data_IF_185506034240
#
_entry.id   IF_185506034240
#
_cell.length_a   1.000
_cell.length_b   1.000
_cell.length_c   1.000
_cell.angle_alpha   90.00
_cell.angle_beta   90.00
_cell.angle_gamma   90.00
#
_symmetry.space_group_name_H-M   'P 1'
#
loop_
_entity.id
_entity.type
_entity.pdbx_description
1 polymer ?
#
# COMPACT_ATOMS: atom_id res chain seq x y z
N UNK A 1 4.11 3.36 29.36
CA UNK A 1 5.44 3.93 28.12
C UNK A 1 6.21 2.91 27.48
N UNK A 2 5.86 2.91 25.95
CA UNK A 2 6.48 1.89 24.80
C UNK A 2 8.25 2.62 25.24
N UNK A 3 8.91 1.51 25.18
CA UNK A 3 10.30 1.56 25.36
C UNK A 3 10.86 1.22 24.02
N UNK A 4 11.51 2.11 23.44
CA UNK A 4 11.95 2.61 22.04
C UNK A 4 13.17 2.08 22.11
N UNK A 5 14.28 1.51 22.47
CA UNK A 5 15.73 1.31 22.81
C UNK A 5 16.20 0.87 22.05
N UNK A 6 15.70 -0.15 20.98
CA UNK A 6 15.99 -0.45 19.51
C UNK A 6 15.77 0.57 18.26
N UNK A 7 15.39 1.76 18.57
CA UNK A 7 14.66 2.46 17.29
C UNK A 7 16.51 3.68 17.58
N UNK A 8 17.41 3.66 18.69
CA UNK A 8 18.36 4.89 18.27
C UNK A 8 19.51 3.65 17.15
N UNK A 9 19.17 2.25 17.05
CA UNK A 9 20.00 2.05 16.15
C UNK A 9 19.91 2.12 14.69
N UNK A 10 18.60 3.27 14.23
CA UNK A 10 18.33 3.43 13.05
C UNK A 10 19.10 4.56 12.72
N UNK A 11 19.93 5.17 11.24
CA UNK A 11 19.98 6.57 10.96
C UNK A 11 19.21 7.75 10.89
N UNK A 12 19.42 8.43 11.52
CA UNK A 12 18.31 9.94 11.80
C UNK A 12 19.11 11.01 11.35
N UNK A 13 18.85 11.67 10.15
CA UNK A 13 19.76 12.65 9.88
C UNK A 13 19.26 13.98 10.96
N UNK A 14 18.98 14.00 11.57
CA UNK A 14 18.37 15.18 12.85
C UNK A 14 19.03 14.82 13.63
N UNK A 15 19.37 15.97 14.99
CA UNK A 15 20.12 15.38 16.11
C UNK A 15 18.77 16.05 16.98
N UNK A 16 17.86 16.98 16.46
CA UNK A 16 16.34 17.25 17.45
C UNK A 16 14.86 17.17 16.84
N UNK A 17 14.30 17.76 17.61
CA UNK A 17 13.16 17.49 17.01
C UNK A 17 12.60 18.75 16.32
N UNK A 18 13.17 19.61 16.23
CA UNK A 18 12.89 21.18 15.77
C UNK A 18 13.60 20.94 14.19
N UNK A 19 15.06 20.43 14.03
CA UNK A 19 15.32 20.17 12.73
C UNK A 19 14.39 19.33 12.10
N UNK A 20 14.04 18.49 12.39
CA UNK A 20 12.70 17.23 11.82
C UNK A 20 11.77 17.97 10.93
N UNK A 21 11.03 19.12 12.43
CA UNK A 21 10.10 19.87 12.00
C UNK A 21 10.88 21.14 11.00
N UNK A 22 11.56 21.66 10.41
CA UNK A 22 11.76 22.04 9.79
C UNK A 22 12.11 21.96 8.22
N UNK A 23 12.45 20.37 8.02
CA UNK A 23 13.15 19.45 7.18
C UNK A 23 11.39 19.42 6.61
N UNK A 24 10.58 18.86 7.77
CA UNK A 24 9.38 18.51 6.87
C UNK A 24 8.99 20.14 6.50
N UNK A 25 8.67 20.81 7.27
CA UNK A 25 7.79 22.27 6.43
C UNK A 25 8.53 22.49 5.46
N UNK A 26 9.97 22.09 5.13
CA UNK A 26 10.52 22.39 3.59
C UNK A 26 9.96 21.50 2.95
N UNK A 27 9.89 19.97 3.07
CA UNK A 27 9.14 19.25 2.27
C UNK A 27 7.98 19.32 1.97
N UNK A 28 7.17 19.96 2.52
CA UNK A 28 5.68 20.35 2.61
C UNK A 28 5.87 21.88 1.54
N UNK A 29 6.44 22.86 1.66
CA UNK A 29 6.44 23.71 0.89
C UNK A 29 7.04 23.68 -0.07
N UNK A 30 8.15 22.90 -0.91
CA UNK A 30 8.73 22.42 -2.00
C UNK A 30 7.77 21.12 -3.01
N UNK A 31 7.13 20.27 -2.30
CA UNK A 31 6.10 19.74 -2.84
C UNK A 31 4.44 19.77 -2.93
N UNK A 32 4.17 20.93 -2.32
CA UNK A 32 2.94 21.72 -2.17
C UNK A 32 1.84 20.86 -3.48
N UNK A 33 2.27 21.40 -4.34
CA UNK A 33 2.04 20.89 -5.86
C UNK A 33 1.24 19.32 -6.02
N UNK A 34 2.50 18.98 -5.55
CA UNK A 34 2.45 17.10 -5.94
C UNK A 34 1.85 16.62 -4.65
N UNK A 35 1.71 16.95 -3.27
CA UNK A 35 1.31 15.87 -2.01
C UNK A 35 -0.40 16.14 -2.10
N UNK A 36 -0.68 15.30 -2.34
CA UNK A 36 -2.31 14.96 -1.60
C UNK A 36 -2.60 15.40 -0.37
N UNK A 37 -4.22 15.47 -0.15
CA UNK A 37 -4.35 15.66 1.28
C UNK A 37 -4.17 14.36 2.33
N UNK A 38 -4.49 13.62 1.60
CA UNK A 38 -3.99 12.14 2.59
C UNK A 38 -2.38 12.04 2.72
N UNK A 39 -1.77 12.23 1.94
CA UNK A 39 -0.57 12.05 2.11
C UNK A 39 -0.07 13.13 3.03
N UNK A 40 -0.70 14.09 3.13
CA UNK A 40 -0.02 15.19 4.32
C UNK A 40 -0.60 14.79 5.47
N UNK A 41 -1.79 14.24 5.26
CA UNK A 41 -2.42 13.76 7.09
C UNK A 41 -1.32 12.54 7.14
N UNK A 42 -1.00 11.94 6.52
CA UNK A 42 0.20 10.28 6.98
C UNK A 42 1.38 11.26 7.30
N UNK A 43 1.65 12.02 6.62
CA UNK A 43 3.22 13.00 7.44
C UNK A 43 2.98 13.79 8.64
N UNK A 44 2.07 14.48 8.50
CA UNK A 44 1.64 15.19 9.92
C UNK A 44 1.64 13.65 11.10
N UNK A 45 0.63 12.65 10.92
CA UNK A 45 0.40 11.82 11.83
C UNK A 45 1.63 11.45 12.28
N UNK A 46 2.56 10.77 10.92
CA UNK A 46 4.33 10.21 11.25
C UNK A 46 5.43 11.36 11.94
N UNK A 47 4.98 12.66 11.63
CA UNK A 47 5.32 13.71 12.48
C UNK A 47 5.37 13.37 14.01
N UNK A 48 4.14 13.81 14.44
CA UNK A 48 3.81 13.23 15.91
C UNK A 48 4.37 12.45 16.35
N UNK A 49 4.12 11.30 15.66
CA UNK A 49 4.98 10.28 16.70
C UNK A 49 6.36 9.82 16.66
N UNK A 50 7.14 10.17 15.10
CA UNK A 50 8.82 10.10 15.15
C UNK A 50 9.35 11.40 16.15
N UNK A 51 8.40 12.54 16.13
CA UNK A 51 8.83 13.52 16.71
C UNK A 51 9.38 13.38 18.46
N UNK A 52 8.91 12.16 18.71
CA UNK A 52 9.34 11.62 20.34
C UNK A 52 10.94 10.85 20.30
N UNK A 53 11.65 10.54 19.06
CA UNK A 53 12.39 9.89 18.13
C UNK A 53 13.50 10.39 17.25
N UNK A 54 13.51 11.44 17.72
CA UNK A 54 14.30 12.65 16.41
C UNK A 54 13.91 11.96 15.10
N UNK A 55 12.92 11.91 14.24
CA UNK A 55 12.88 11.34 12.72
C UNK A 55 12.39 10.13 12.56
N UNK A 56 12.73 9.28 13.86
CA UNK A 56 12.08 7.95 13.47
C UNK A 56 11.00 7.43 14.25
N UNK A 57 9.98 6.32 13.33
CA UNK A 57 8.91 5.89 13.79
C UNK A 57 9.09 4.32 13.44
N UNK A 58 8.20 3.74 14.44
CA UNK A 58 7.71 2.16 14.19
C UNK A 58 6.06 2.49 14.39
N UNK A 59 5.57 1.93 13.02
CA UNK A 59 3.98 1.67 13.22
C UNK A 59 3.73 1.01 12.10
N UNK A 60 2.39 0.40 12.61
CA UNK A 60 1.64 -0.79 11.93
C UNK A 60 1.01 0.07 10.85
N UNK A 61 1.23 -0.13 9.50
CA UNK A 61 -0.09 0.52 8.52
C UNK A 61 -1.51 0.48 9.42
N UNK A 62 -1.65 -0.66 9.56
CA UNK A 62 -3.17 -0.64 9.68
C UNK A 62 -3.65 0.28 11.35
N UNK A 63 -2.84 0.75 11.77
CA UNK A 63 -2.59 1.93 12.46
C UNK A 63 -2.65 3.21 12.25
N UNK A 64 -2.22 3.02 11.01
CA UNK A 64 -1.78 4.69 10.53
C UNK A 64 -3.54 5.00 9.68
N UNK A 65 -3.90 3.27 9.33
CA UNK A 65 -5.30 3.94 8.77
C UNK A 65 -6.51 3.57 9.17
N UNK A 66 -6.77 3.33 10.61
CA UNK A 66 -7.53 3.20 11.73
C UNK A 66 -7.11 4.48 12.61
N UNK A 67 -6.16 5.26 12.49
CA UNK A 67 -5.77 6.87 13.07
C UNK A 67 -6.96 7.82 12.37
N UNK A 68 -6.62 7.38 10.90
CA UNK A 68 -6.68 8.22 9.92
C UNK A 68 -8.17 8.17 9.33
N UNK A 69 -8.61 7.28 9.53
CA UNK A 69 -10.14 6.80 8.88
C UNK A 69 -10.02 6.60 7.96
N UNK A 70 -8.64 6.28 7.12
CA UNK A 70 -8.89 5.52 5.26
C UNK A 70 -8.33 3.98 5.47
N UNK A 71 -8.50 3.49 4.23
CA UNK A 71 -8.07 2.10 3.80
C UNK A 71 -6.72 1.69 4.32
N UNK A 72 -5.77 0.90 4.69
CA UNK A 72 -4.56 0.12 4.67
C UNK A 72 -3.71 0.83 3.51
N UNK A 73 -4.72 0.72 1.86
CA UNK A 73 -4.15 0.46 0.44
C UNK A 73 -3.80 1.65 0.47
N UNK A 74 -4.60 2.42 0.91
CA UNK A 74 -4.47 4.60 0.71
C UNK A 74 -3.53 4.73 1.34
N UNK A 75 -3.02 4.51 2.67
CA UNK A 75 -1.73 4.60 3.69
C UNK A 75 -0.53 3.79 2.65
N UNK A 76 -0.84 2.60 1.71
CA UNK A 76 0.23 2.14 1.10
C UNK A 76 0.50 2.71 0.00
N UNK A 77 -0.50 3.16 -0.70
CA UNK A 77 -0.41 4.20 -1.56
C UNK A 77 0.28 5.61 -1.16
N UNK A 78 0.09 6.45 -0.46
CA UNK A 78 0.81 7.18 0.67
C UNK A 78 2.16 7.08 0.55
N UNK A 79 2.64 6.16 1.44
CA UNK A 79 3.98 5.86 1.21
C UNK A 79 4.90 5.39 0.04
N UNK A 80 4.56 4.85 -1.06
CA UNK A 80 5.03 4.59 -2.28
C UNK A 80 5.35 6.40 -2.49
N UNK A 81 4.36 7.06 -2.89
CA UNK A 81 4.62 8.18 -3.06
C UNK A 81 5.23 9.13 -2.31
N UNK A 82 5.26 9.41 -0.92
CA UNK A 82 6.44 9.96 0.07
C UNK A 82 7.97 9.43 -0.27
N UNK A 83 8.10 8.11 -0.67
CA UNK A 83 9.47 6.86 -0.41
C UNK A 83 9.09 8.36 -2.36
N UNK A 84 9.01 7.92 -3.11
CA UNK A 84 9.36 8.68 -4.37
C UNK A 84 9.66 10.20 -4.56
N UNK A 85 9.24 10.78 -3.42
CA UNK A 85 9.60 11.61 -3.81
C UNK A 85 10.79 12.17 -2.02
N UNK A 86 11.23 11.63 -1.68
CA UNK A 86 12.73 11.51 -0.86
C UNK A 86 12.32 11.45 0.59
N UNK A 87 10.94 11.90 0.80
CA UNK A 87 10.52 12.29 2.22
C UNK A 87 10.50 11.83 3.15
N UNK A 88 10.27 10.58 3.04
CA UNK A 88 10.59 9.15 3.70
C UNK A 88 11.39 7.96 3.34
N UNK A 89 12.17 7.39 4.02
CA UNK A 89 12.57 5.78 4.39
C UNK A 89 11.79 4.69 5.25
N UNK A 90 11.27 3.59 4.17
CA UNK A 90 10.79 2.63 4.98
C UNK A 90 11.22 1.63 4.91
N UNK A 91 11.70 0.83 6.11
CA UNK A 91 12.54 -0.39 6.20
C UNK A 91 11.80 -1.44 6.95
N UNK A 92 11.65 -2.02 6.32
CA UNK A 92 10.40 -3.35 7.02
C UNK A 92 11.10 -4.31 7.62
N UNK A 93 10.49 -4.74 9.16
CA UNK A 93 11.38 -5.10 9.90
C UNK A 93 10.62 -6.82 9.45
N UNK A 94 11.45 -7.55 8.91
CA UNK A 94 11.52 -8.97 8.90
C UNK A 94 11.35 -9.62 10.07
N UNK A 95 10.70 -9.56 11.41
CA UNK A 95 10.12 -10.22 13.24
C UNK A 95 9.84 -11.30 12.28
N UNK A 96 11.16 -12.51 13.15
CA UNK A 96 10.21 -13.97 12.68
C UNK A 96 9.08 -14.34 13.63
N UNK A 97 7.85 -13.47 13.03
CA UNK A 97 6.98 -14.29 14.40
C UNK A 97 6.97 -15.57 14.19
N UNK A 98 6.70 -15.95 14.87
CA UNK A 98 6.40 -17.51 15.45
C UNK A 98 4.94 -17.95 14.32
N UNK A 99 4.07 -16.50 14.22
CA UNK A 99 3.00 -17.28 13.34
C UNK A 99 2.82 -16.56 11.90
N UNK A 100 4.20 -16.04 11.47
CA UNK A 100 4.60 -15.99 10.07
C UNK A 100 3.76 -14.40 9.56
N UNK A 101 3.44 -13.52 10.51
CA UNK A 101 2.89 -12.07 10.31
C UNK A 101 3.91 -11.14 10.27
N UNK A 102 3.94 -9.77 9.11
CA UNK A 102 4.63 -9.04 8.96
C UNK A 102 4.51 -7.42 10.18
N UNK A 103 5.94 -7.29 10.60
CA UNK A 103 5.97 -6.61 11.71
C UNK A 103 5.54 -5.34 11.34
N UNK A 104 5.32 -4.40 12.20
CA UNK A 104 5.56 -2.43 11.90
C UNK A 104 6.91 -2.51 11.10
N UNK A 105 6.83 -1.48 10.32
CA UNK A 105 7.79 -0.67 9.71
C UNK A 105 8.16 0.32 10.38
N UNK A 106 9.42 0.71 9.84
CA UNK A 106 10.65 1.32 11.02
C UNK A 106 10.46 2.41 9.47
N UNK A 107 10.14 3.46 10.02
CA UNK A 107 10.05 4.77 8.99
C UNK A 107 11.08 5.79 9.81
N UNK A 108 11.73 6.53 8.79
CA UNK A 108 12.81 7.36 9.26
C UNK A 108 12.20 8.58 8.11
N UNK A 109 12.37 9.96 8.70
CA UNK A 109 12.48 11.42 7.57
C UNK A 109 13.78 11.43 7.19
N UNK A 110 13.55 11.71 6.43
CA UNK A 110 15.11 12.36 5.62
C UNK A 110 15.33 13.75 5.74
N UNK A 111 16.48 14.53 5.83
CA UNK A 111 16.22 15.68 5.41
C UNK A 111 16.24 15.94 4.26
N UNK A 112 15.41 17.35 4.11
CA UNK A 112 15.90 18.57 2.75
C UNK A 112 16.88 18.76 1.96
N UNK A 113 17.07 18.31 0.88
CA UNK A 113 18.03 18.22 -0.11
C UNK A 113 17.10 19.20 -1.20
N UNK A 114 17.59 20.32 -1.58
CA UNK A 114 17.13 20.89 -2.80
C UNK A 114 17.75 20.28 -4.22
N UNK A 115 18.63 19.74 -3.76
CA UNK A 115 19.33 18.55 -5.62
C UNK A 115 18.48 17.55 -5.93
N UNK A 116 17.35 17.16 -4.85
CA UNK A 116 16.48 16.05 -5.33
C UNK A 116 14.65 16.29 -5.70
N UNK A 117 14.99 17.54 -6.29
CA UNK A 117 13.82 18.14 -7.19
C UNK A 117 13.80 17.98 -8.36
N UNK A 118 15.25 17.81 -9.13
CA UNK A 118 15.44 17.87 -10.58
C UNK A 118 15.61 16.21 -11.07
N UNK A 119 15.64 15.30 -9.94
CA UNK A 119 15.99 14.04 -10.68
C UNK A 119 14.38 12.84 -10.83
N UNK A 120 13.82 13.13 -11.65
CA UNK A 120 13.06 12.60 -12.55
C UNK A 120 13.01 11.64 -13.70
N UNK A 121 13.06 10.30 -13.49
CA UNK A 121 12.61 9.56 -14.61
C UNK A 121 13.86 9.02 -15.13
N UNK A 122 14.30 7.31 -15.35
CA UNK A 122 15.42 6.49 -16.01
C UNK A 122 16.10 6.12 -14.88
N UNK A 123 15.78 5.36 -14.17
CA UNK A 123 15.93 4.07 -13.54
C UNK A 123 15.35 3.01 -11.96
N UNK A 124 14.86 2.32 -12.31
CA UNK A 124 14.44 1.14 -11.32
C UNK A 124 13.65 0.48 -12.36
N UNK A 125 14.46 -0.25 -13.38
CA UNK A 125 14.14 -1.92 -14.21
C UNK A 125 15.47 -2.38 -12.62
N UNK A 126 14.81 -3.46 -12.60
CA UNK A 126 15.80 -5.28 -11.93
C UNK A 126 15.66 -4.83 -10.38
N UNK A 127 15.04 -6.04 -9.80
CA UNK A 127 15.31 -7.33 -10.16
C UNK A 127 14.06 -7.97 -9.20
N UNK A 128 12.84 -8.75 -9.86
CA UNK A 128 12.41 -10.31 -9.17
C UNK A 128 12.32 -10.76 -10.59
N UNK A 129 13.21 -11.81 -10.95
CA UNK A 129 13.43 -12.68 -11.57
C UNK A 129 12.46 -13.87 -11.39
N UNK A 130 11.44 -14.01 -12.36
CA UNK A 130 11.27 -15.17 -12.58
C UNK A 130 10.27 -15.52 -14.30
N UNK A 131 11.31 -16.24 -14.62
CA UNK A 131 10.79 -17.18 -16.25
C UNK A 131 9.64 -17.60 -16.35
N UNK A 132 9.02 -17.59 -17.68
CA UNK A 132 8.52 -18.19 -18.83
C UNK A 132 8.30 -17.60 -20.00
N UNK A 133 8.32 -18.07 -20.91
CA UNK A 133 8.23 -17.66 -22.27
C UNK A 133 7.07 -17.49 -23.26
N UNK A 134 7.54 -16.33 -24.13
CA UNK A 134 7.29 -15.83 -25.12
C UNK A 134 5.19 -16.34 -25.85
N UNK A 135 4.83 -14.91 -26.44
CA UNK A 135 4.01 -14.84 -27.73
C UNK A 135 3.90 -14.09 -28.19
N UNK A 136 4.06 -13.36 -29.11
CA UNK A 136 4.00 -12.09 -29.98
C UNK A 136 2.16 -12.36 -30.72
N UNK A 137 1.47 -11.58 -30.73
CA UNK A 137 0.62 -10.94 -31.62
C UNK A 137 -0.49 -9.76 -31.51
N UNK A 138 -0.02 -8.56 -31.29
CA UNK A 138 -0.90 -7.74 -32.40
C UNK A 138 -1.44 -6.69 -31.92
N UNK A 139 -1.25 -5.74 -32.05
CA UNK A 139 -1.76 -4.04 -31.97
C UNK A 139 -3.45 -3.83 -31.96
N UNK A 140 -3.83 -3.37 -31.41
CA UNK A 140 -4.81 -1.93 -31.07
C UNK A 140 -6.25 -2.10 -30.30
N UNK A 141 -5.99 -0.88 -29.29
CA UNK A 141 -7.45 -0.29 -28.69
C UNK A 141 -7.56 -0.58 -27.37
N UNK A 142 -7.09 0.99 -26.73
CA UNK A 142 -7.51 1.54 -25.16
C UNK A 142 -8.17 0.13 -24.18
N UNK A 143 -7.20 0.47 -23.28
CA UNK A 143 -7.06 -0.55 -22.04
C UNK A 143 -8.47 0.55 -20.88
N UNK A 144 -9.56 0.04 -20.97
CA UNK A 144 -10.17 0.61 -19.83
C UNK A 144 -10.09 -0.37 -18.96
N UNK A 145 -9.63 0.62 -17.58
CA UNK A 145 -10.14 0.23 -16.05
C UNK A 145 -10.88 -0.89 -16.25
N UNK A 146 -10.74 -1.82 -15.11
CA UNK A 146 -11.23 -2.67 -14.07
C UNK A 146 -10.39 -3.91 -13.67
N UNK A 147 -9.41 -3.59 -13.06
CA UNK A 147 -8.76 -4.80 -12.07
C UNK A 147 -9.37 -5.33 -10.54
N UNK A 148 -10.48 -6.13 -10.89
CA UNK A 148 -11.32 -6.68 -10.28
C UNK A 148 -10.83 -6.88 -8.99
N UNK A 149 -11.85 -6.87 -7.59
CA UNK A 149 -11.15 -7.08 -6.34
C UNK A 149 -11.14 -8.74 -5.98
N UNK A 150 -9.58 -9.28 -6.32
CA UNK A 150 -9.24 -10.72 -5.73
C UNK A 150 -9.13 -11.07 -4.11
N UNK A 151 -10.00 -9.93 -3.49
CA UNK A 151 -10.36 -10.78 -2.62
C UNK A 151 -11.88 -10.17 -1.73
N UNK A 152 -12.51 -11.24 -1.82
CA UNK A 152 -14.22 -11.69 -1.14
C UNK A 152 -14.71 -12.45 -1.56
N UNK A 153 -14.24 -13.47 -1.72
CA UNK A 153 -14.41 -15.28 -1.33
C UNK A 153 -13.65 -16.10 -1.32
N UNK A 154 -13.96 -16.49 -0.24
CA UNK A 154 -13.66 -18.18 0.12
C UNK A 154 -14.99 -19.05 0.09
N UNK A 155 -15.44 -19.07 -1.34
CA UNK A 155 -16.33 -19.79 -2.01
C UNK A 155 -15.89 -21.14 -2.70
N UNK A 156 -16.07 -22.52 -2.01
CA UNK A 156 -16.47 -23.52 -2.21
C UNK A 156 -15.78 -24.33 -3.36
N UNK A 157 -15.46 -23.83 -4.74
CA UNK A 157 -15.43 -24.38 -6.17
C UNK A 157 -14.29 -23.39 -6.62
N UNK A 158 -13.59 -24.19 -7.27
CA UNK A 158 -12.03 -24.29 -7.61
C UNK A 158 -12.77 -23.25 -8.57
N UNK A 159 -11.54 -23.01 -9.65
CA UNK A 159 -11.58 -22.12 -11.03
C UNK A 159 -11.92 -23.19 -12.33
N UNK A 160 -11.59 -24.25 -12.00
CA UNK A 160 -11.69 -25.62 -13.04
C UNK A 160 -13.43 -25.90 -13.03
N UNK A 161 -13.67 -26.35 -12.06
CA UNK A 161 -15.23 -26.29 -11.40
C UNK A 161 -16.49 -25.31 -11.97
N UNK A 162 -15.65 -24.14 -11.44
CA UNK A 162 -16.48 -22.57 -12.35
C UNK A 162 -16.08 -22.76 -13.95
N UNK A 163 -15.35 -23.21 -14.74
CA UNK A 163 -15.00 -23.53 -16.01
C UNK A 163 -16.00 -24.24 -16.43
N UNK A 164 -16.19 -25.50 -16.11
CA UNK A 164 -16.92 -27.04 -16.38
C UNK A 164 -18.42 -26.17 -16.27
N UNK A 165 -18.63 -25.77 -15.37
CA UNK A 165 -20.41 -25.70 -15.04
C UNK A 165 -20.74 -24.27 -16.46
N UNK A 166 -19.40 -23.01 -16.69
CA UNK A 166 -19.53 -22.64 -17.94
C UNK A 166 -20.00 -23.43 -19.20
N UNK A 167 -19.50 -24.52 -19.12
CA UNK A 167 -19.32 -25.02 -20.71
C UNK A 167 -20.57 -25.45 -20.72
N UNK A 168 -22.00 -25.70 -19.85
CA UNK A 168 -23.71 -26.27 -20.10
C UNK A 168 -24.31 -24.70 -20.13
N UNK A 169 -24.04 -23.44 -20.53
CA UNK A 169 -24.05 -22.15 -20.99
C UNK A 169 -23.35 -21.79 -22.34
N UNK A 170 -23.40 -22.47 -23.45
CA UNK A 170 -22.59 -21.39 -24.56
C UNK A 170 -23.45 -20.17 -24.66
N UNK A 171 -24.79 -19.66 -24.82
CA UNK A 171 -25.11 -18.79 -25.02
C UNK A 171 -24.32 -17.36 -23.70
N UNK A 172 -24.19 -18.02 -23.05
CA UNK A 172 -23.94 -16.73 -21.92
C UNK A 172 -22.13 -16.26 -21.87
N UNK A 173 -22.14 -14.70 -21.78
CA UNK A 173 -20.90 -14.78 -22.01
C UNK A 173 -19.95 -14.98 -20.63
N UNK A 174 -18.52 -15.21 -21.00
CA UNK A 174 -17.94 -15.42 -19.08
C UNK A 174 -17.84 -14.19 -18.39
N UNK A 175 -18.37 -13.20 -18.74
CA UNK A 175 -18.29 -11.83 -18.05
C UNK A 175 -19.37 -11.99 -17.17
N UNK A 176 -20.88 -11.75 -17.92
CA UNK A 176 -22.06 -11.99 -17.23
C UNK A 176 -22.19 -13.27 -16.32
N UNK A 177 -21.99 -14.22 -16.83
CA UNK A 177 -21.91 -15.73 -16.01
C UNK A 177 -20.78 -15.17 -14.39
N UNK A 178 -19.37 -14.85 -14.42
CA UNK A 178 -18.98 -14.20 -13.36
C UNK A 178 -20.19 -13.42 -12.41
N UNK A 179 -20.60 -12.43 -13.23
CA UNK A 179 -21.06 -11.19 -12.57
C UNK A 179 -22.33 -12.37 -11.61
N UNK A 180 -22.83 -13.03 -12.20
CA UNK A 180 -24.17 -13.98 -11.72
C UNK A 180 -23.52 -14.68 -10.78
N UNK A 181 -22.57 -15.13 -10.64
CA UNK A 181 -22.13 -16.40 -9.76
C UNK A 181 -22.00 -15.05 -8.06
N UNK A 182 -21.23 -14.21 -8.32
CA UNK A 182 -20.96 -13.40 -7.69
C UNK A 182 -22.08 -12.31 -6.92
N UNK A 183 -22.92 -12.44 -7.05
CA UNK A 183 -24.08 -11.76 -6.88
C UNK A 183 -25.07 -13.71 -6.16
N UNK A 184 -25.20 -14.10 -6.65
CA UNK A 184 -25.44 -15.47 -6.03
C UNK A 184 -24.91 -15.42 -4.81
N UNK A 185 -23.67 -15.65 -4.55
CA UNK A 185 -22.61 -15.28 -3.06
C UNK A 185 -22.90 -14.54 -2.73
N UNK A 186 -23.39 -13.57 -2.86
CA UNK A 186 -23.86 -12.44 -2.14
C UNK A 186 -25.03 -12.42 -1.64
N UNK A 187 -26.06 -13.07 -1.95
CA UNK A 187 -27.04 -13.24 -1.59
C UNK A 187 -27.56 -14.43 -0.74
N UNK A 188 -26.57 -15.62 -0.75
CA UNK A 188 -26.28 -16.60 0.11
C UNK A 188 -25.96 -16.41 1.42
N UNK A 189 -25.04 -15.61 1.31
CA UNK A 189 -24.14 -14.67 2.71
C UNK A 189 -25.51 -13.68 3.76
N UNK A 190 -26.53 -13.34 2.79
CA UNK A 190 -27.29 -12.27 3.46
C UNK A 190 -28.50 -12.88 4.05
N UNK A 191 -28.79 -14.14 3.61
CA UNK A 191 -29.72 -15.24 3.96
C UNK A 191 -29.23 -15.81 5.56
N UNK A 192 -28.27 -16.02 6.22
CA UNK A 192 -27.48 -16.53 7.18
C UNK A 192 -27.88 -15.43 8.64
N UNK A 193 -28.09 -13.90 7.91
CA UNK A 193 -27.88 -13.12 9.03
C UNK A 193 -29.60 -13.04 9.26
N UNK A 194 -30.11 -14.15 10.32
CA UNK A 194 -31.96 -13.89 10.22
C UNK A 194 -31.88 -12.52 11.95
N UNK A 195 -33.00 -11.96 11.84
CA UNK A 195 -32.69 -10.86 12.95
C UNK A 195 -33.09 -11.68 14.22
N UNK A 196 -32.34 -11.11 15.02
CA UNK A 196 -32.31 -11.15 16.46
C UNK A 196 -33.71 -10.34 17.07
#
# INVERSE_FOLDING_TARGET
>A
MYNFSHLSEYETDFTNKEEMKEAISKHLEAHSMKLNTNQRRVIEYLALIAGNNNGVCHVYRQTIADSLQVSPVTVSRAFRALKKLGIIKVQATAKKSVNGGRGASIITFCAYDDKQHDKQDDNLLMSDEVSDSKALAGENGVITTLTTQKTLVKNLLTDDQINEVYKSFPNLSKSLFNRIMVEFNRQANQKCKGPY
#
